data_IF_469405376192
#
_entry.id   IF_469405376192
#
_cell.length_a   1.000
_cell.length_b   1.000
_cell.length_c   1.000
_cell.angle_alpha   90.00
_cell.angle_beta   90.00
_cell.angle_gamma   90.00
#
_symmetry.space_group_name_H-M   'P 1'
#
loop_
_entity.id
_entity.type
_entity.pdbx_description
1 polymer ?
#
# COMPACT_ATOMS: atom_id res chain seq x y z
N UNK A 1 38.21 15.61 -16.35
CA UNK A 1 39.50 15.05 -15.78
C UNK A 1 38.82 14.37 -14.95
N UNK A 2 38.88 13.11 -14.76
CA UNK A 2 38.42 12.07 -13.63
C UNK A 2 39.21 12.52 -12.24
N UNK A 3 39.32 11.70 -11.30
CA UNK A 3 39.95 12.77 -10.18
C UNK A 3 40.92 11.37 -10.01
N UNK A 4 41.86 11.82 -9.31
CA UNK A 4 43.46 10.97 -9.49
C UNK A 4 43.04 9.62 -8.28
N UNK A 5 42.56 8.92 -8.33
CA UNK A 5 42.48 8.03 -7.41
C UNK A 5 43.48 6.79 -7.10
N UNK A 6 44.80 7.41 -7.36
CA UNK A 6 46.19 6.79 -6.86
C UNK A 6 46.13 6.98 -5.17
N UNK A 7 45.54 7.63 -4.34
CA UNK A 7 46.30 8.12 -3.05
C UNK A 7 45.23 6.91 -2.26
N UNK A 8 44.39 6.57 -2.62
CA UNK A 8 43.84 5.09 -2.59
C UNK A 8 44.34 3.95 -2.28
N UNK A 9 45.07 3.88 -3.32
CA UNK A 9 45.99 2.17 -3.33
C UNK A 9 47.26 2.83 -2.37
N UNK A 10 47.61 4.35 -2.36
CA UNK A 10 49.44 4.83 -1.58
C UNK A 10 48.32 4.46 -0.21
N UNK A 11 47.30 4.99 0.27
CA UNK A 11 46.78 4.08 1.80
C UNK A 11 47.18 3.31 2.30
N UNK A 12 47.05 2.30 1.21
CA UNK A 12 46.70 0.81 1.89
C UNK A 12 47.96 0.12 1.37
N UNK A 13 49.11 0.47 0.92
CA UNK A 13 50.38 -0.17 0.02
C UNK A 13 51.49 0.82 0.19
N UNK A 14 52.14 1.32 0.98
CA UNK A 14 52.98 2.39 1.35
C UNK A 14 54.13 1.94 0.77
N UNK A 15 54.92 2.75 -0.21
CA UNK A 15 55.98 2.50 -0.44
C UNK A 15 56.03 0.92 -1.61
N UNK A 16 55.57 0.26 -2.19
CA UNK A 16 54.76 -0.39 -3.06
C UNK A 16 54.85 0.14 -4.33
N UNK A 17 56.07 0.11 -5.00
CA UNK A 17 55.92 0.23 -6.60
C UNK A 17 55.54 -1.03 -7.97
N UNK A 18 54.17 -0.28 -8.39
CA UNK A 18 53.32 -1.48 -9.34
C UNK A 18 52.01 -1.63 -8.76
N UNK A 19 51.16 -1.74 -10.30
CA UNK A 19 49.65 -2.01 -10.27
C UNK A 19 48.56 -0.44 -9.70
N UNK A 20 49.13 0.47 -9.44
CA UNK A 20 48.87 1.86 -8.90
C UNK A 20 47.83 1.89 -10.07
N UNK A 21 48.10 2.15 -11.14
CA UNK A 21 47.54 2.38 -12.49
C UNK A 21 46.53 1.56 -12.51
N UNK A 22 46.35 0.29 -12.81
CA UNK A 22 45.66 -0.63 -13.07
C UNK A 22 44.46 -0.45 -11.71
N UNK A 23 44.95 -0.11 -10.57
CA UNK A 23 43.71 -0.15 -9.55
C UNK A 23 42.97 0.99 -9.69
N UNK A 24 43.40 2.46 -10.27
CA UNK A 24 43.28 3.47 -10.61
C UNK A 24 41.92 3.54 -11.07
N UNK A 25 42.40 3.04 -12.14
CA UNK A 25 41.64 2.82 -13.79
C UNK A 25 40.61 2.19 -12.74
N UNK A 26 40.85 0.26 -12.26
CA UNK A 26 39.60 0.07 -11.67
C UNK A 26 38.58 0.56 -10.85
N UNK A 27 38.87 1.08 -9.98
CA UNK A 27 37.81 2.21 -8.90
C UNK A 27 36.99 2.94 -9.89
N UNK A 28 37.72 3.50 -10.70
CA UNK A 28 36.75 4.43 -11.83
C UNK A 28 35.97 3.96 -12.65
N UNK A 29 36.23 2.88 -13.14
CA UNK A 29 35.19 1.75 -13.63
C UNK A 29 34.20 1.51 -13.20
N UNK A 30 34.54 1.02 -11.44
CA UNK A 30 33.44 0.53 -10.80
C UNK A 30 32.51 1.84 -9.82
N UNK A 31 32.98 3.22 -9.72
CA UNK A 31 32.33 3.82 -9.48
C UNK A 31 31.31 4.34 -10.74
N UNK A 32 31.92 4.68 -11.68
CA UNK A 32 31.65 4.95 -12.87
C UNK A 32 29.60 4.41 -12.91
N UNK A 33 30.09 2.60 -13.36
CA UNK A 33 29.34 1.83 -12.86
C UNK A 33 28.02 1.88 -12.06
N UNK A 34 28.30 2.13 -10.76
CA UNK A 34 27.90 2.23 -9.34
C UNK A 34 26.64 3.57 -10.04
N UNK A 35 27.57 4.27 -10.76
CA UNK A 35 26.52 6.03 -10.77
C UNK A 35 25.45 5.15 -11.59
N UNK A 36 25.39 4.46 -12.64
CA UNK A 36 24.55 4.53 -13.49
C UNK A 36 23.34 3.34 -13.00
N UNK A 37 23.68 2.66 -11.76
CA UNK A 37 22.87 1.59 -11.41
C UNK A 37 21.83 2.84 -10.49
N UNK A 38 22.62 3.74 -9.80
CA UNK A 38 22.22 4.82 -9.10
C UNK A 38 20.93 5.64 -9.80
N UNK A 39 21.49 5.91 -10.97
CA UNK A 39 20.25 7.20 -12.00
C UNK A 39 19.41 6.20 -12.58
N UNK A 40 19.52 5.01 -12.64
CA UNK A 40 18.60 3.61 -12.78
C UNK A 40 17.72 3.53 -12.12
N UNK A 41 17.99 3.60 -10.63
CA UNK A 41 17.36 3.38 -9.70
C UNK A 41 16.52 4.11 -9.14
N UNK A 42 17.11 5.34 -9.00
CA UNK A 42 16.09 6.68 -9.09
C UNK A 42 15.15 7.23 -9.99
N UNK A 43 15.37 7.02 -11.30
CA UNK A 43 14.81 6.72 -12.53
C UNK A 43 13.42 6.00 -12.43
N UNK A 44 14.22 5.03 -12.12
CA UNK A 44 12.50 3.89 -11.97
C UNK A 44 11.82 4.03 -10.73
N UNK A 45 12.43 4.64 -9.41
CA UNK A 45 11.29 5.22 -8.87
C UNK A 45 10.57 6.48 -8.57
N UNK A 46 11.00 7.22 -9.46
CA UNK A 46 10.41 8.58 -9.84
C UNK A 46 9.19 8.48 -11.23
N UNK A 47 9.41 7.21 -11.63
CA UNK A 47 8.20 6.85 -12.76
C UNK A 47 7.17 6.27 -11.91
N UNK A 48 7.78 5.13 -10.75
CA UNK A 48 6.77 4.27 -9.79
C UNK A 48 5.18 5.59 -9.10
N UNK A 49 6.32 6.52 -8.58
CA UNK A 49 5.61 7.75 -8.18
C UNK A 49 4.73 8.19 -8.59
N UNK A 50 5.06 8.28 -10.37
CA UNK A 50 4.04 9.41 -11.22
C UNK A 50 3.12 8.64 -11.65
N UNK A 51 3.57 7.01 -11.93
CA UNK A 51 2.22 6.07 -11.98
C UNK A 51 1.45 5.63 -10.39
N UNK A 52 1.36 5.89 -9.41
CA UNK A 52 1.05 5.95 -8.81
C UNK A 52 0.03 6.89 -8.31
N UNK A 53 0.62 8.31 -8.56
CA UNK A 53 -0.18 9.32 -8.17
C UNK A 53 -1.19 9.36 -9.48
N UNK A 54 -1.34 8.90 -10.68
CA UNK A 54 -1.99 8.93 -11.76
C UNK A 54 -3.39 7.92 -12.13
N UNK A 55 -2.48 6.67 -11.58
CA UNK A 55 -3.56 5.97 -10.99
C UNK A 55 -4.67 6.13 -9.62
N UNK A 56 -4.19 6.44 -8.61
CA UNK A 56 -5.04 7.28 -7.43
C UNK A 56 -5.81 8.61 -7.69
N UNK A 57 -5.35 9.04 -8.79
CA UNK A 57 -6.36 10.27 -9.47
C UNK A 57 -7.56 9.92 -10.61
N UNK A 58 -6.81 8.74 -11.20
CA UNK A 58 -8.31 8.37 -11.69
C UNK A 58 -9.55 7.56 -11.14
N UNK A 59 -8.95 6.57 -9.48
CA UNK A 59 -9.39 6.34 -8.78
C UNK A 59 -10.26 6.91 -8.05
N UNK A 60 -10.00 7.81 -7.36
CA UNK A 60 -10.20 9.18 -6.86
C UNK A 60 -11.62 9.77 -7.38
N UNK A 61 -11.38 9.97 -8.91
CA UNK A 61 -12.80 10.90 -9.94
C UNK A 61 -13.68 9.56 -10.17
N UNK A 62 -13.24 8.15 -10.06
CA UNK A 62 -14.07 7.39 -9.88
C UNK A 62 -15.46 7.30 -8.63
N UNK A 63 -14.48 7.07 -7.60
CA UNK A 63 -15.20 7.42 -6.38
C UNK A 63 -15.87 8.35 -6.00
N UNK A 64 -15.41 9.39 -6.48
CA UNK A 64 -16.43 10.54 -6.75
C UNK A 64 -17.94 11.03 -7.54
N UNK A 65 -17.48 10.29 -8.80
CA UNK A 65 -18.62 9.87 -9.61
C UNK A 65 -19.33 8.86 -8.55
N UNK A 66 -19.31 7.81 -8.55
CA UNK A 66 -20.51 6.33 -7.90
C UNK A 66 -20.81 7.29 -6.72
N UNK A 67 -20.23 8.27 -5.94
CA UNK A 67 -20.80 9.07 -4.74
C UNK A 67 -21.46 9.81 -5.29
N UNK A 68 -21.61 10.92 -6.18
CA UNK A 68 -22.61 12.04 -6.43
C UNK A 68 -23.64 10.94 -7.32
N UNK A 69 -23.45 9.96 -8.05
CA UNK A 69 -24.78 8.97 -8.35
C UNK A 69 -25.40 8.55 -7.38
N UNK A 70 -24.67 8.25 -6.27
CA UNK A 70 -25.67 7.18 -5.16
C UNK A 70 -26.29 8.33 -4.13
N UNK A 71 -25.95 9.70 -3.84
CA UNK A 71 -26.29 11.13 -3.31
C UNK A 71 -27.65 11.42 -4.47
N UNK A 72 -27.54 11.64 -5.78
CA UNK A 72 -28.47 11.69 -6.65
C UNK A 72 -30.24 10.94 -5.96
N UNK A 73 -29.34 9.25 -6.41
CA UNK A 73 -30.62 8.50 -6.30
C UNK A 73 -31.48 8.40 -5.34
N UNK A 74 -30.63 8.95 -3.59
CA UNK A 74 -30.97 9.07 -2.21
C UNK A 74 -31.90 10.31 -2.18
N UNK A 75 -31.34 11.52 -3.09
CA UNK A 75 -32.60 12.33 -3.14
C UNK A 75 -33.49 12.60 -3.84
N UNK A 76 -33.43 12.27 -5.19
CA UNK A 76 -34.50 11.65 -5.92
C UNK A 76 -35.70 10.76 -5.35
N UNK A 77 -35.34 10.41 -4.07
CA UNK A 77 -36.46 9.79 -3.50
C UNK A 77 -36.96 8.59 -4.80
N UNK A 78 -36.02 7.85 -5.60
CA UNK A 78 -36.65 7.39 -6.80
C UNK A 78 -36.48 5.48 -6.43
N UNK A 79 -35.80 5.64 -4.93
CA UNK A 79 -35.64 3.96 -4.65
C UNK A 79 -35.75 4.23 -3.50
N UNK A 80 -36.37 4.73 -2.26
CA UNK A 80 -36.96 3.93 -1.11
C UNK A 80 -38.33 3.17 -1.33
N UNK A 81 -38.40 2.04 -0.90
CA UNK A 81 -39.80 1.53 -1.25
C UNK A 81 -40.33 2.15 0.15
N UNK A 82 -42.03 1.65 -0.24
CA UNK A 82 -42.66 2.74 0.82
C UNK A 82 -42.56 1.59 2.12
N UNK A 83 -42.11 2.62 2.67
CA UNK A 83 -41.98 1.91 4.32
C UNK A 83 -43.07 1.37 4.49
N UNK A 84 -42.75 -0.07 4.76
CA UNK A 84 -44.47 -0.66 4.70
C UNK A 84 -45.23 -0.07 6.00
N UNK A 85 -46.41 0.38 5.86
CA UNK A 85 -47.12 0.66 6.52
C UNK A 85 -47.50 -0.40 8.05
N UNK A 86 -47.20 0.84 9.11
CA UNK A 86 -47.77 -0.62 10.48
C UNK A 86 -49.13 -1.40 9.95
N UNK A 87 -48.82 -2.11 9.91
CA UNK A 87 -50.30 -3.27 9.53
C UNK A 87 -50.94 -3.20 11.07
N UNK A 88 -51.23 -1.71 11.43
CA UNK A 88 -52.72 -1.96 12.77
C UNK A 88 -53.79 -3.20 12.72
N UNK A 89 -52.98 -4.13 13.50
CA UNK A 89 -54.25 -4.99 14.37
C UNK A 89 -54.80 -6.18 13.45
N UNK A 90 -53.74 -7.31 14.17
CA UNK A 90 -54.82 -8.40 14.76
C UNK A 90 -54.33 -9.36 15.58
N UNK A 91 -54.35 -9.12 16.66
CA UNK A 91 -54.20 -10.21 18.33
C UNK A 91 -54.58 -11.61 16.96
N UNK A 92 -53.60 -12.71 17.13
CA UNK A 92 -53.58 -14.12 17.58
C UNK A 92 -53.02 -14.61 18.68
N UNK A 93 -53.69 -14.94 19.22
CA UNK A 93 -53.13 -15.57 20.54
C UNK A 93 -52.68 -17.13 20.06
N UNK A 94 -51.53 -17.76 20.55
CA UNK A 94 -51.50 -19.13 20.97
C UNK A 94 -50.21 -19.68 19.82
N UNK A 95 -49.20 -20.13 20.50
CA UNK A 95 -49.06 -21.41 21.12
C UNK A 95 -47.69 -21.38 22.47
N UNK A 96 -48.25 -22.02 23.20
CA UNK A 96 -47.24 -21.85 24.07
C UNK A 96 -46.27 -23.11 24.08
N UNK A 97 -45.29 -22.85 23.94
CA UNK A 97 -44.12 -24.23 23.73
C UNK A 97 -42.53 -23.78 25.01
N UNK A 98 -43.36 -23.96 26.04
CA UNK A 98 -42.43 -24.51 27.65
C UNK A 98 -42.15 -25.28 26.94
N UNK A 99 -40.38 -25.64 26.75
CA UNK A 99 -39.49 -26.45 27.08
C UNK A 99 -38.52 -26.00 27.93
N UNK A 100 -38.48 -25.35 29.12
CA UNK A 100 -37.24 -25.31 30.25
C UNK A 100 -37.07 -26.76 30.37
N UNK A 101 -35.92 -27.08 29.63
CA UNK A 101 -34.72 -27.74 30.45
C UNK A 101 -33.76 -26.99 30.47
N UNK A 102 -33.28 -27.39 32.87
CA UNK A 102 -32.38 -26.80 33.12
C UNK A 102 -30.51 -27.17 33.04
N UNK A 103 -29.81 -26.48 33.68
CA UNK A 103 -28.62 -26.26 34.23
C UNK A 103 -27.42 -27.39 33.38
N UNK A 104 -26.49 -26.75 33.42
CA UNK A 104 -25.39 -27.51 34.74
C UNK A 104 -24.35 -25.83 34.27
N UNK A 105 -24.20 -25.03 35.09
CA UNK A 105 -22.77 -24.54 35.23
C UNK A 105 -21.52 -25.44 35.31
N UNK A 106 -20.52 -25.27 34.95
CA UNK A 106 -19.34 -25.41 35.11
C UNK A 106 -17.62 -24.63 34.71
N UNK A 107 -17.40 -24.19 35.61
CA UNK A 107 -16.63 -23.68 36.31
C UNK A 107 -15.28 -24.38 36.36
N UNK A 108 -14.07 -24.19 35.75
CA UNK A 108 -13.01 -24.81 36.17
C UNK A 108 -11.77 -24.58 35.20
N UNK A 109 -10.49 -24.29 35.29
CA UNK A 109 -10.04 -23.39 35.83
C UNK A 109 -8.70 -24.98 36.16
N UNK A 110 -8.03 -24.57 35.24
CA UNK A 110 -6.31 -24.99 35.01
C UNK A 110 -5.45 -24.43 33.84
#
# INVERSE_FOLDING_TARGET
MDPDRSWMYNRNNPGQVGMILEFAESVTRFINHAKTLDDFLTSREKKREEEIAAAKEVENKRYATHQAQLTFLFESKNILPPCPASSDGSDQEGDENDKSDKESEGRGGR
#
